data_IF_908705573992
#
_entry.id   IF_908705573992
#
_cell.length_a   1.000
_cell.length_b   1.000
_cell.length_c   1.000
_cell.angle_alpha   90.00
_cell.angle_beta   90.00
_cell.angle_gamma   90.00
#
_symmetry.space_group_name_H-M   'P 1'
#
loop_
_entity.id
_entity.type
_entity.pdbx_description
1 polymer ?
#
# COMPACT_ATOMS: atom_id res chain seq x y z
N UNK A 1 -3.76 5.29 8.86
CA UNK A 1 -2.89 5.99 7.90
C UNK A 1 -3.54 7.30 7.48
N UNK A 2 -2.68 8.37 7.66
CA UNK A 2 -3.11 9.97 7.84
C UNK A 2 -4.95 10.13 8.33
N UNK A 3 -5.05 9.63 9.73
CA UNK A 3 -6.51 9.93 10.41
C UNK A 3 -6.77 11.11 10.94
N UNK A 4 -5.53 11.43 11.38
CA UNK A 4 -5.41 13.02 11.90
C UNK A 4 -5.97 14.49 11.08
N UNK A 5 -4.79 14.12 10.54
CA UNK A 5 -4.93 15.08 9.09
C UNK A 5 -6.55 14.92 8.08
N UNK A 6 -7.04 13.73 8.18
CA UNK A 6 -8.13 13.26 7.21
C UNK A 6 -9.07 14.18 8.22
N UNK A 7 -9.34 14.10 9.70
CA UNK A 7 -10.21 14.08 10.42
C UNK A 7 -10.42 16.05 10.54
N UNK A 8 -8.89 16.57 10.66
CA UNK A 8 -8.89 17.92 10.88
C UNK A 8 -9.33 18.49 9.47
N UNK A 9 -9.05 18.17 8.26
CA UNK A 9 -9.54 18.83 6.97
C UNK A 9 -11.17 18.57 6.75
N UNK A 10 -11.78 17.16 7.18
CA UNK A 10 -13.06 17.53 7.44
C UNK A 10 -13.65 18.41 8.81
N UNK A 11 -13.67 18.08 9.74
CA UNK A 11 -13.73 19.49 10.42
C UNK A 11 -13.90 20.67 10.37
N UNK A 12 -12.75 21.34 9.02
CA UNK A 12 -12.83 22.13 8.97
C UNK A 12 -13.46 22.79 7.87
N UNK A 13 -14.05 21.82 6.55
CA UNK A 13 -14.91 21.98 5.78
C UNK A 13 -16.46 21.68 6.30
N UNK A 14 -16.62 20.70 7.07
CA UNK A 14 -17.82 20.39 7.90
C UNK A 14 -18.40 21.69 8.63
N UNK A 15 -18.19 22.69 9.34
CA UNK A 15 -18.14 23.83 9.76
C UNK A 15 -19.25 25.03 8.59
N UNK A 16 -18.89 24.37 7.29
CA UNK A 16 -19.32 25.29 6.27
C UNK A 16 -20.85 24.42 5.76
N UNK A 17 -20.66 23.10 6.30
CA UNK A 17 -22.05 22.88 5.67
C UNK A 17 -23.02 23.17 6.40
N UNK A 18 -24.18 23.30 5.72
CA UNK A 18 -25.54 23.76 6.32
C UNK A 18 -26.05 24.75 6.27
N UNK A 19 -24.83 26.01 6.01
CA UNK A 19 -24.71 27.84 5.88
C UNK A 19 -25.58 28.12 4.66
N UNK A 20 -25.57 27.56 3.70
CA UNK A 20 -25.89 28.40 2.29
C UNK A 20 -25.18 28.70 1.61
N UNK A 21 -25.13 29.50 1.44
CA UNK A 21 -24.06 31.20 1.17
C UNK A 21 -23.00 31.33 2.03
N UNK A 22 -21.50 30.39 1.15
CA UNK A 22 -20.66 31.35 2.31
C UNK A 22 -20.00 32.76 1.87
N UNK A 23 -19.22 33.30 2.68
CA UNK A 23 -18.43 34.43 2.61
C UNK A 23 -16.51 34.52 2.58
N UNK A 24 -16.21 35.49 1.86
CA UNK A 24 -14.88 35.10 1.57
C UNK A 24 -13.87 34.86 2.76
N UNK A 25 -14.85 35.38 4.01
CA UNK A 25 -14.07 35.67 5.70
C UNK A 25 -14.27 34.36 5.79
N UNK A 26 -15.13 33.47 6.10
CA UNK A 26 -15.54 32.08 5.77
C UNK A 26 -14.02 31.14 5.40
N UNK A 27 -14.52 31.29 4.11
CA UNK A 27 -13.53 30.85 3.18
C UNK A 27 -12.08 31.00 3.68
N UNK A 28 -11.33 31.92 3.91
CA UNK A 28 -10.21 32.40 4.81
C UNK A 28 -9.82 31.68 6.06
N UNK A 29 -11.09 31.63 6.54
CA UNK A 29 -11.41 31.03 8.10
C UNK A 29 -10.76 29.47 8.03
N UNK A 30 -12.07 28.83 6.98
CA UNK A 30 -11.74 27.24 6.66
C UNK A 30 -9.90 26.87 6.15
N UNK A 31 -9.54 27.80 5.54
CA UNK A 31 -8.35 27.80 4.59
C UNK A 31 -7.59 27.76 5.57
N UNK A 32 -7.09 28.61 6.42
CA UNK A 32 -6.12 28.89 7.98
C UNK A 32 -6.20 27.57 8.83
N UNK A 33 -7.30 26.88 8.89
CA UNK A 33 -7.72 25.78 9.64
C UNK A 33 -6.88 24.51 9.16
N UNK A 34 -7.39 24.55 7.53
CA UNK A 34 -6.58 23.40 6.55
C UNK A 34 -5.24 23.92 6.64
N UNK A 35 -4.61 25.15 6.14
CA UNK A 35 -2.91 25.19 6.57
C UNK A 35 -2.22 24.81 8.07
N UNK A 36 -3.15 24.97 8.89
CA UNK A 36 -2.63 24.70 10.49
C UNK A 36 -2.77 23.09 10.29
N UNK A 37 -3.74 22.47 10.01
CA UNK A 37 -3.52 20.94 10.14
C UNK A 37 -2.74 20.13 9.36
N UNK A 38 -2.05 21.00 8.00
CA UNK A 38 -1.00 20.25 7.69
C UNK A 38 0.22 20.47 8.15
N UNK A 39 0.60 21.63 8.67
CA UNK A 39 1.76 21.62 9.29
C UNK A 39 1.96 20.79 10.66
N UNK A 40 0.85 20.97 11.24
CA UNK A 40 1.19 19.22 12.43
C UNK A 40 0.99 18.45 12.07
N UNK A 41 1.03 17.84 10.65
CA UNK A 41 1.44 16.93 9.45
C UNK A 41 2.92 16.69 9.25
N UNK A 42 3.40 17.77 9.77
CA UNK A 42 5.15 18.04 9.64
C UNK A 42 5.13 18.41 7.79
N UNK A 43 4.03 19.15 7.16
CA UNK A 43 3.84 19.43 5.84
C UNK A 43 5.05 20.49 5.68
N UNK A 44 5.88 20.80 4.68
CA UNK A 44 6.44 22.07 5.02
C UNK A 44 5.75 23.26 4.42
N UNK A 45 6.27 24.48 5.24
CA UNK A 45 5.43 25.63 5.54
C UNK A 45 5.62 26.35 4.11
N UNK A 46 6.19 26.71 3.18
CA UNK A 46 6.16 27.01 2.16
C UNK A 46 5.22 26.02 1.16
N UNK A 47 5.40 24.88 1.15
CA UNK A 47 4.19 23.82 0.46
C UNK A 47 2.16 24.04 1.14
N UNK A 48 2.52 24.15 2.61
CA UNK A 48 1.29 24.12 2.94
C UNK A 48 0.73 25.56 2.57
N UNK A 49 1.46 26.62 2.42
CA UNK A 49 1.05 28.02 2.51
C UNK A 49 0.71 28.18 0.62
N UNK A 50 1.38 27.29 -0.04
CA UNK A 50 1.10 27.20 -1.44
C UNK A 50 -0.03 26.57 -2.09
N UNK A 51 -0.30 25.65 -1.02
CA UNK A 51 -1.01 24.42 -1.20
C UNK A 51 -2.58 25.92 -0.78
N UNK A 52 -2.39 26.23 0.11
CA UNK A 52 -3.89 26.54 0.71
C UNK A 52 -4.26 28.38 -0.10
N UNK A 53 -2.85 28.91 -1.06
CA UNK A 53 -3.04 29.91 -1.76
C UNK A 53 -3.93 29.25 -2.96
N UNK A 54 -3.49 28.52 -3.46
CA UNK A 54 -3.81 27.75 -5.19
C UNK A 54 -5.44 27.49 -4.72
N UNK A 55 -5.70 26.95 -4.00
CA UNK A 55 -7.40 26.15 -3.06
C UNK A 55 -8.38 27.71 -2.86
N UNK A 56 -7.94 28.83 -2.79
CA UNK A 56 -8.36 30.48 -2.41
C UNK A 56 -8.43 30.40 -4.01
N UNK A 57 -7.52 30.51 -4.45
CA UNK A 57 -7.70 31.08 -5.74
C UNK A 57 -8.77 30.43 -6.79
N UNK A 58 -8.73 28.93 -6.73
CA UNK A 58 -9.68 27.91 -7.10
C UNK A 58 -10.90 28.09 -6.91
N UNK A 59 -10.95 28.30 -5.47
CA UNK A 59 -12.30 28.23 -5.16
C UNK A 59 -13.28 29.44 -5.27
N UNK A 60 -12.31 31.09 -5.66
CA UNK A 60 -12.97 31.82 -5.87
C UNK A 60 -13.43 31.72 -7.53
N UNK A 61 -12.44 31.71 -8.10
CA UNK A 61 -12.60 31.71 -9.65
C UNK A 61 -13.86 31.00 -10.06
N UNK A 62 -13.76 29.82 -9.18
CA UNK A 62 -15.28 28.78 -9.89
C UNK A 62 -16.43 29.20 -9.01
N UNK A 63 -16.81 30.53 -8.77
CA UNK A 63 -18.24 30.82 -8.61
C UNK A 63 -18.56 29.64 -6.98
N UNK A 64 -17.56 29.24 -6.47
CA UNK A 64 -18.10 28.19 -5.20
C UNK A 64 -18.75 29.17 -4.59
N UNK A 65 -17.97 30.33 -3.84
CA UNK A 65 -19.35 31.42 -3.17
C UNK A 65 -20.93 31.19 -3.43
N UNK A 66 -21.11 30.92 -4.14
CA UNK A 66 -22.42 31.29 -4.94
C UNK A 66 -23.32 30.21 -5.03
N UNK A 67 -22.27 28.68 -5.04
CA UNK A 67 -23.13 27.50 -4.76
C UNK A 67 -24.35 27.12 -3.68
N UNK A 68 -25.09 26.26 -3.71
CA UNK A 68 -25.74 25.99 -2.92
C UNK A 68 -24.95 24.58 -2.47
N UNK A 69 -24.18 24.31 -2.62
CA UNK A 69 -23.05 23.25 -2.06
C UNK A 69 -21.84 23.28 -1.53
N UNK A 70 -21.60 24.12 -1.22
CA UNK A 70 -20.31 24.84 -0.94
C UNK A 70 -19.05 24.25 -0.37
N UNK A 71 -19.86 23.74 0.57
CA UNK A 71 -18.37 22.88 1.45
C UNK A 71 -18.05 21.48 0.45
N UNK A 72 -19.19 20.55 -0.56
CA UNK A 72 -18.54 19.71 -1.21
C UNK A 72 -17.61 20.33 -2.48
N UNK A 73 -18.14 21.73 -2.98
CA UNK A 73 -17.40 22.07 -4.09
C UNK A 73 -15.71 22.78 -3.57
N UNK A 74 -15.85 22.91 -1.97
CA UNK A 74 -14.30 23.25 -1.51
C UNK A 74 -13.63 22.13 -1.51
N UNK A 75 -14.62 20.64 -0.65
CA UNK A 75 -13.51 19.51 -0.96
C UNK A 75 -13.39 19.07 -2.40
N UNK A 76 -14.20 19.07 -2.99
CA UNK A 76 -13.56 18.96 -4.49
C UNK A 76 -12.05 19.76 -5.06
N UNK A 77 -12.25 20.95 -5.02
CA UNK A 77 -10.82 21.73 -4.90
C UNK A 77 -9.97 21.16 -4.33
N UNK A 78 -10.10 21.07 -3.08
CA UNK A 78 -9.36 20.74 -1.79
C UNK A 78 -8.38 19.09 -2.53
N UNK A 79 -9.45 18.19 -2.99
CA UNK A 79 -9.05 17.04 -3.61
C UNK A 79 -7.79 16.84 -4.58
N UNK A 80 -8.64 17.96 -5.61
CA UNK A 80 -8.09 18.39 -7.01
C UNK A 80 -6.35 19.11 -6.98
N UNK A 81 -6.24 20.11 -5.58
CA UNK A 81 -4.93 20.51 -5.43
C UNK A 81 -4.23 19.46 -4.82
N UNK A 82 -5.00 18.47 -3.76
CA UNK A 82 -4.00 17.70 -3.09
C UNK A 82 -3.22 16.85 -4.37
N UNK A 83 -4.17 16.17 -5.09
CA UNK A 83 -3.84 15.08 -6.35
C UNK A 83 -2.90 16.00 -7.17
N UNK A 84 -3.11 17.13 -7.64
CA UNK A 84 -2.17 17.94 -8.26
C UNK A 84 -0.47 18.23 -7.44
N UNK A 85 -0.70 17.79 -6.71
CA UNK A 85 0.76 18.22 -4.71
C UNK A 85 1.58 17.40 -5.48
N UNK A 86 0.70 15.98 -5.03
CA UNK A 86 1.03 14.16 -4.75
C UNK A 86 1.63 14.06 -6.19
N UNK A 87 1.41 14.88 -7.28
CA UNK A 87 2.71 14.28 -8.96
C UNK A 87 0.79 14.18 -10.06
N UNK A 88 -0.26 14.47 -9.40
CA UNK A 88 -0.95 14.03 -10.59
C UNK A 88 -1.43 13.19 -10.79
N UNK A 89 -1.12 12.38 -12.61
CA UNK A 89 -0.97 11.36 -12.65
C UNK A 89 -0.07 10.29 -11.99
N UNK A 90 -0.39 9.37 -11.84
CA UNK A 90 0.27 7.82 -11.16
C UNK A 90 1.29 7.64 -12.92
N UNK A 91 2.86 7.58 -12.03
CA UNK A 91 4.07 7.49 -13.18
C UNK A 91 4.52 6.07 -12.68
N UNK A 92 5.25 5.45 -13.13
CA UNK A 92 6.34 4.37 -13.33
C UNK A 92 7.46 4.87 -13.55
N UNK A 93 8.53 4.25 -13.53
CA UNK A 93 10.24 4.35 -14.19
C UNK A 93 9.54 3.43 -15.33
N UNK A 94 10.45 4.24 -16.36
CA UNK A 94 10.44 3.27 -17.60
C UNK A 94 11.51 2.34 -18.23
N UNK A 95 11.00 1.35 -18.17
CA UNK A 95 11.58 0.38 -18.18
C UNK A 95 11.82 -0.34 -19.94
N UNK A 96 13.17 -0.28 -20.51
CA UNK A 96 13.39 -0.46 -21.43
C UNK A 96 13.37 -2.30 -21.55
N UNK A 97 13.91 -2.84 -22.91
CA UNK A 97 13.64 -3.94 -22.94
C UNK A 97 14.96 -4.37 -22.60
N UNK A 98 16.12 -3.64 -22.27
CA UNK A 98 17.62 -4.28 -21.86
C UNK A 98 17.94 -3.29 -21.33
N UNK A 99 19.03 -3.06 -20.88
CA UNK A 99 20.15 -2.45 -20.01
C UNK A 99 19.54 -1.54 -18.82
N UNK A 100 18.51 -1.92 -18.12
CA UNK A 100 17.99 -0.97 -17.66
C UNK A 100 18.86 -1.24 -15.77
N UNK A 101 19.50 0.04 -15.26
CA UNK A 101 20.62 0.16 -14.50
C UNK A 101 19.65 0.85 -12.98
N UNK A 102 19.20 0.73 -11.94
CA UNK A 102 18.95 1.38 -11.02
C UNK A 102 19.44 1.86 -10.16
N UNK A 103 19.78 3.13 -9.52
CA UNK A 103 20.16 3.04 -8.08
C UNK A 103 19.37 3.08 -7.30
N UNK A 104 19.37 3.02 -6.07
CA UNK A 104 18.87 2.74 -4.88
C UNK A 104 19.73 4.01 -3.69
N UNK A 105 19.27 5.04 -3.61
CA UNK A 105 19.93 6.08 -3.22
C UNK A 105 19.06 6.99 -1.85
N UNK A 106 19.57 7.57 -0.38
CA UNK A 106 19.19 7.77 0.70
C UNK A 106 19.85 7.51 1.52
N UNK A 107 19.12 8.27 2.89
CA UNK A 107 19.72 7.86 4.46
C UNK A 107 19.87 6.42 4.66
N UNK A 108 20.44 6.24 5.65
CA UNK A 108 20.57 4.98 6.35
C UNK A 108 19.21 5.03 7.34
N UNK A 109 18.68 3.86 7.51
CA UNK A 109 17.10 3.46 7.88
C UNK A 109 16.12 4.25 7.11
N UNK A 110 16.11 4.54 5.94
CA UNK A 110 15.29 4.87 5.04
C UNK A 110 14.51 3.60 4.42
N UNK A 111 14.75 2.40 4.85
CA UNK A 111 14.74 1.24 4.01
C UNK A 111 15.15 1.05 2.59
N UNK A 112 16.29 1.74 2.33
CA UNK A 112 17.53 1.57 0.85
C UNK A 112 17.19 -0.10 0.66
N UNK A 113 17.92 -0.95 1.31
CA UNK A 113 17.96 -2.53 1.43
C UNK A 113 16.54 -3.42 0.81
N UNK A 114 15.87 -2.94 1.99
CA UNK A 114 14.71 -3.29 2.05
C UNK A 114 13.67 -3.35 0.69
N UNK A 115 13.61 -1.72 0.78
CA UNK A 115 12.44 -1.73 -0.46
C UNK A 115 13.58 -2.12 -2.04
N UNK A 116 14.91 -2.29 -2.12
CA UNK A 116 15.49 -3.14 -3.38
C UNK A 116 15.53 -4.11 -4.02
N UNK A 117 14.93 -5.30 -2.26
CA UNK A 117 14.65 -6.20 -2.50
C UNK A 117 13.14 -6.54 -2.98
N UNK A 118 12.14 -5.91 -2.38
CA UNK A 118 10.79 -5.49 -2.67
C UNK A 118 10.63 -5.22 -4.04
N UNK A 119 11.34 -3.89 -4.60
CA UNK A 119 11.54 -3.70 -5.90
C UNK A 119 11.55 -4.73 -7.13
N UNK A 120 12.91 -5.61 -6.73
CA UNK A 120 13.20 -6.60 -7.75
C UNK A 120 11.57 -8.04 -7.40
N UNK A 121 11.37 -8.13 -6.22
CA UNK A 121 10.26 -9.30 -6.33
C UNK A 121 8.98 -8.82 -6.90
N UNK A 122 8.79 -7.42 -6.91
CA UNK A 122 7.70 -6.42 -7.43
C UNK A 122 8.00 -6.80 -9.41
N UNK A 123 9.26 -6.56 -9.74
CA UNK A 123 9.54 -6.58 -11.16
C UNK A 123 9.79 -8.24 -11.75
N UNK A 124 10.10 -9.00 -10.77
CA UNK A 124 9.81 -10.95 -11.13
C UNK A 124 8.54 -11.11 -11.24
N UNK A 125 7.48 -10.71 -10.37
CA UNK A 125 6.36 -11.27 -10.46
C UNK A 125 5.45 -10.74 -11.85
N UNK A 126 6.08 -9.65 -12.25
CA UNK A 126 5.76 -9.26 -13.74
C UNK A 126 6.54 -9.88 -14.86
N UNK A 127 7.61 -10.77 -14.31
CA UNK A 127 8.73 -11.55 -15.84
C UNK A 127 9.79 -10.76 -15.70
N UNK A 128 10.04 -10.10 -15.44
CA UNK A 128 11.78 -9.28 -15.52
C UNK A 128 12.54 -10.05 -15.13
N UNK A 129 13.67 -10.30 -15.01
CA UNK A 129 14.95 -10.64 -14.31
C UNK A 129 15.92 -9.84 -13.72
N UNK A 130 15.38 -9.49 -12.32
CA UNK A 130 15.98 -8.70 -11.96
C UNK A 130 17.70 -9.54 -11.14
N UNK A 131 18.53 -8.68 -11.43
CA UNK A 131 20.17 -9.03 -10.28
C UNK A 131 19.55 -8.00 -9.04
N UNK A 132 19.95 -8.21 -8.10
CA UNK A 132 20.68 -7.49 -7.10
C UNK A 132 22.16 -6.58 -6.77
N UNK A 133 22.71 -5.73 -6.96
CA UNK A 133 24.23 -5.42 -6.49
C UNK A 133 24.20 -5.15 -4.84
N UNK A 134 25.04 -5.59 -4.11
CA UNK A 134 24.90 -4.78 -3.24
C UNK A 134 26.54 -3.67 -2.71
N UNK A 135 26.35 -2.63 -3.02
CA UNK A 135 27.32 -1.49 -3.46
C UNK A 135 27.57 -1.16 -2.43
N UNK A 136 27.81 -1.03 -1.10
CA UNK A 136 28.16 -0.96 0.18
C UNK A 136 29.65 -1.68 0.76
N UNK A 137 30.70 -0.84 0.00
CA UNK A 137 31.67 -1.30 -0.32
C UNK A 137 32.73 -1.16 1.57
N UNK A 138 31.90 -0.70 2.89
CA UNK A 138 32.28 -0.35 4.16
C UNK A 138 31.76 -1.10 4.94
N UNK A 139 30.10 -1.87 4.97
CA UNK A 139 29.85 -2.40 5.51
C UNK A 139 29.55 -4.04 5.02
N UNK A 140 30.22 -5.03 5.37
CA UNK A 140 29.59 -6.30 5.25
C UNK A 140 28.39 -6.48 5.66
N UNK A 141 27.99 -6.16 6.73
CA UNK A 141 26.07 -6.63 7.40
C UNK A 141 25.80 -6.56 6.30
N UNK A 142 25.93 -5.37 5.75
CA UNK A 142 24.58 -4.73 4.68
C UNK A 142 24.47 -5.47 3.27
N UNK A 143 25.96 -5.71 2.76
CA UNK A 143 26.08 -6.63 1.73
C UNK A 143 25.53 -8.05 1.68
N UNK A 144 25.43 -8.85 3.32
CA UNK A 144 25.83 -9.89 3.61
C UNK A 144 23.75 -9.61 3.98
N UNK A 145 22.69 -8.69 4.38
CA UNK A 145 21.54 -8.34 4.36
C UNK A 145 20.95 -8.51 2.94
N UNK A 146 21.29 -7.92 2.24
CA UNK A 146 21.06 -7.76 0.55
C UNK A 146 21.21 -9.17 0.44
N UNK A 147 22.32 -9.91 0.84
CA UNK A 147 21.81 -11.57 0.04
C UNK A 147 21.22 -12.52 0.80
N UNK A 148 21.00 -12.47 1.74
CA UNK A 148 19.97 -12.89 2.37
C UNK A 148 18.85 -12.97 2.10
N UNK A 149 18.04 -11.37 1.48
CA UNK A 149 16.65 -11.07 1.24
C UNK A 149 16.80 -11.71 -0.05
N UNK A 150 17.80 -11.41 -1.19
CA UNK A 150 17.91 -12.23 -2.24
C UNK A 150 17.30 -13.21 -2.42
N UNK A 151 18.32 -14.20 -1.31
CA UNK A 151 17.88 -16.00 -1.22
C UNK A 151 16.74 -16.28 -1.06
N UNK A 152 15.66 -14.98 -0.27
CA UNK A 152 14.86 -15.62 0.17
C UNK A 152 13.63 -15.41 -0.94
N UNK A 153 14.01 -14.21 -2.18
CA UNK A 153 12.68 -13.90 -3.04
C UNK A 153 13.34 -14.08 -4.57
N UNK A 154 14.60 -15.33 -4.02
CA UNK A 154 15.21 -16.02 -5.87
C UNK A 154 15.67 -15.32 -6.36
N UNK A 155 16.14 -14.22 -6.19
CA UNK A 155 16.54 -13.06 -6.97
C UNK A 155 18.38 -13.12 -6.88
N UNK A 156 19.44 -13.28 -7.79
CA UNK A 156 20.38 -13.05 -7.39
C UNK A 156 21.07 -12.32 -7.22
N UNK A 157 22.33 -11.99 -6.13
CA UNK A 157 23.21 -10.65 -5.40
C UNK A 157 24.44 -10.77 -5.87
N UNK A 158 24.43 -9.86 -6.35
CA UNK A 158 26.29 -9.30 -6.72
C UNK A 158 26.97 -8.50 -5.90
N UNK A 159 27.77 -8.76 -5.38
CA UNK A 159 28.81 -8.59 -3.63
C UNK A 159 29.56 -7.64 -3.93
N UNK A 160 30.04 -6.13 -3.67
CA UNK A 160 31.24 -5.78 -3.65
C UNK A 160 32.00 -6.11 -2.64
N UNK A 161 33.33 -6.09 -3.28
CA UNK A 161 34.60 -6.71 -2.19
C UNK A 161 34.98 -4.83 -1.58
N UNK A 162 35.37 -5.55 -0.11
CA UNK A 162 35.42 -4.42 0.75
C UNK A 162 36.31 -3.53 0.14
N UNK A 163 36.32 -1.88 -0.42
CA UNK A 163 37.33 -0.85 -0.75
C UNK A 163 37.19 -1.11 -1.82
N UNK A 164 36.31 -2.07 -2.56
CA UNK A 164 36.28 -2.20 -4.30
C UNK A 164 35.98 -0.81 -5.08
N UNK A 165 36.57 -0.58 -6.40
CA UNK A 165 36.71 0.22 -6.55
C UNK A 165 35.62 0.77 -7.59
N UNK A 166 34.58 1.48 -7.73
CA UNK A 166 33.44 1.60 -9.13
C UNK A 166 33.66 0.86 -10.36
N UNK A 167 34.73 0.72 -10.76
CA UNK A 167 35.70 0.65 -12.41
C UNK A 167 35.48 -0.66 -12.49
N UNK A 168 35.82 -1.66 -10.85
CA UNK A 168 35.85 -2.98 -10.91
C UNK A 168 34.50 -3.54 -10.72
N UNK A 169 33.69 -2.64 -10.12
CA UNK A 169 32.04 -2.95 -9.65
C UNK A 169 31.49 -2.90 -11.10
N UNK A 170 31.77 -2.18 -12.21
CA UNK A 170 31.88 -2.30 -13.48
C UNK A 170 31.81 -3.21 -13.99
N UNK A 171 33.21 -3.16 -14.25
CA UNK A 171 33.76 -4.76 -15.00
C UNK A 171 32.98 -6.04 -14.45
N UNK A 172 32.70 -6.08 -13.21
CA UNK A 172 31.87 -7.06 -12.65
C UNK A 172 30.66 -7.34 -13.14
N UNK A 173 30.03 -6.74 -12.64
CA UNK A 173 28.23 -6.76 -13.26
C UNK A 173 28.66 -6.90 -15.11
N UNK A 174 29.49 -6.30 -16.11
CA UNK A 174 29.22 -6.59 -17.52
C UNK A 174 29.58 -8.21 -17.83
N UNK A 175 30.41 -8.46 -16.69
CA UNK A 175 31.10 -9.77 -16.88
C UNK A 175 29.71 -10.84 -16.73
N UNK A 176 29.36 -10.70 -15.47
CA UNK A 176 27.68 -11.40 -14.91
C UNK A 176 26.91 -11.29 -15.81
N UNK A 177 26.40 -10.27 -16.36
CA UNK A 177 25.32 -10.18 -17.24
C UNK A 177 25.27 -11.05 -18.76
N UNK A 178 27.03 -11.13 -18.65
CA UNK A 178 27.59 -11.79 -19.95
C UNK A 178 26.83 -13.16 -20.23
N UNK A 179 27.53 -14.01 -18.84
CA UNK A 179 26.90 -15.29 -18.54
C UNK A 179 25.30 -15.76 -18.08
N UNK A 180 25.05 -14.71 -17.28
CA UNK A 180 23.36 -14.65 -16.61
C UNK A 180 22.81 -13.66 -17.26
N UNK A 181 21.85 -13.05 -18.16
CA UNK A 181 21.31 -12.31 -18.36
C UNK A 181 20.33 -11.77 -17.66
N UNK A 182 20.15 -10.32 -17.82
CA UNK A 182 19.55 -9.74 -16.82
C UNK A 182 18.95 -8.34 -17.22
N UNK A 183 17.35 -8.49 -16.86
CA UNK A 183 16.97 -6.86 -17.90
C UNK A 183 17.34 -5.96 -16.85
N UNK A 184 17.33 -6.09 -15.72
CA UNK A 184 17.29 -5.15 -14.29
C UNK A 184 18.00 -5.31 -13.67
N UNK A 185 18.97 -4.23 -13.05
CA UNK A 185 20.25 -4.40 -11.94
C UNK A 185 19.54 -2.85 -11.14
N UNK A 186 19.21 -4.00 -10.08
CA UNK A 186 19.23 -3.03 -8.75
C UNK A 186 20.38 -2.49 -8.21
N UNK A 187 21.14 -1.61 -8.03
CA UNK A 187 22.40 -1.40 -7.16
C UNK A 187 21.66 -0.72 -5.83
N UNK A 188 22.18 -1.40 -4.69
CA UNK A 188 21.69 -1.18 -3.21
C UNK A 188 23.11 0.05 -2.62
N UNK A 189 22.70 0.87 -2.89
CA UNK A 189 24.39 1.81 -2.21
C UNK A 189 24.24 2.00 -0.91
N UNK A 190 25.75 1.99 -0.65
CA UNK A 190 25.88 2.93 0.83
C UNK A 190 25.05 3.85 1.37
N UNK A 191 24.79 4.35 2.46
CA UNK A 191 23.60 4.43 3.42
C UNK A 191 24.45 5.56 4.12
N UNK A 192 24.20 6.13 4.85
CA UNK A 192 24.84 6.80 6.80
C UNK A 192 23.92 7.65 7.07
N UNK A 193 23.80 8.03 8.36
CA UNK A 193 23.30 8.62 9.35
C UNK A 193 22.49 9.76 8.80
N UNK A 194 23.72 10.49 8.36
CA UNK A 194 23.81 12.36 7.83
C UNK A 194 24.45 12.48 6.72
N UNK A 195 24.04 13.57 6.04
CA UNK A 195 24.63 13.75 4.59
C UNK A 195 26.37 14.43 4.90
N UNK A 196 27.00 13.38 4.35
CA UNK A 196 28.29 13.40 4.48
C UNK A 196 28.97 13.84 2.95
N UNK A 197 30.01 14.94 2.94
CA UNK A 197 30.20 15.03 2.04
C UNK A 197 31.14 13.69 1.09
N UNK A 198 31.99 13.31 1.29
CA UNK A 198 32.95 12.16 1.40
C UNK A 198 32.02 10.98 0.54
N UNK A 199 30.70 10.51 1.21
CA UNK A 199 30.17 9.77 1.00
C UNK A 199 29.00 10.46 -0.33
N UNK A 200 28.88 11.48 -0.71
CA UNK A 200 28.25 12.01 -1.88
C UNK A 200 29.30 12.22 -2.80
N UNK A 201 30.34 12.06 -2.59
CA UNK A 201 31.75 12.13 -3.97
C UNK A 201 31.54 10.46 -4.00
N UNK A 202 32.05 9.78 -3.11
CA UNK A 202 32.07 8.23 -3.73
C UNK A 202 31.00 7.78 -4.44
N UNK A 203 29.31 8.46 -3.69
CA UNK A 203 28.14 8.08 -4.72
C UNK A 203 28.08 8.57 -6.16
N UNK A 204 28.81 9.94 -6.19
CA UNK A 204 28.51 10.52 -7.44
C UNK A 204 29.50 9.77 -8.22
N UNK A 205 30.74 9.44 -7.78
CA UNK A 205 31.97 8.74 -8.81
C UNK A 205 31.34 7.42 -9.22
N UNK A 206 30.36 7.02 -8.28
CA UNK A 206 29.88 5.32 -8.58
C UNK A 206 28.86 5.83 -9.89
N UNK A 207 28.00 6.81 -9.38
CA UNK A 207 26.93 6.88 -10.98
C UNK A 207 27.59 7.39 -11.78
N UNK A 208 28.79 7.95 -11.90
CA UNK A 208 29.38 8.59 -12.90
C UNK A 208 29.85 7.27 -13.74
N UNK A 209 30.42 6.12 -13.23
CA UNK A 209 31.19 5.26 -13.88
C UNK A 209 30.23 3.88 -14.16
N UNK A 210 29.07 4.14 -13.42
CA UNK A 210 28.03 3.01 -13.47
C UNK A 210 27.07 3.35 -14.70
N UNK A 211 26.34 4.73 -14.84
CA UNK A 211 25.78 5.46 -15.61
C UNK A 211 24.20 4.78 -15.37
N UNK A 212 23.60 4.78 -14.55
CA UNK A 212 22.48 4.25 -14.34
C UNK A 212 20.82 4.86 -15.15
N UNK A 213 20.40 4.31 -15.95
CA UNK A 213 19.09 5.00 -16.03
C UNK A 213 18.02 5.48 -15.15
N UNK A 214 17.86 5.03 -13.95
CA UNK A 214 17.14 5.75 -12.85
C UNK A 214 18.21 6.14 -11.92
N UNK A 215 18.07 7.33 -10.84
CA UNK A 215 18.17 7.32 -9.48
C UNK A 215 17.36 7.56 -8.55
N UNK A 216 16.56 6.31 -7.81
CA UNK A 216 15.56 6.68 -7.20
C UNK A 216 15.99 6.99 -5.40
N UNK A 217 15.20 7.68 -4.96
CA UNK A 217 15.44 8.38 -3.60
C UNK A 217 14.80 7.56 -2.89
N UNK A 218 15.14 6.62 -1.74
CA UNK A 218 14.58 6.38 -0.93
C UNK A 218 14.26 6.54 0.17
N UNK A 219 12.94 7.46 0.94
CA UNK A 219 12.61 7.75 1.49
C UNK A 219 11.43 7.80 2.55
N UNK A 220 11.77 7.98 4.29
CA UNK A 220 11.34 7.47 4.86
C UNK A 220 10.34 8.76 4.91
N UNK A 221 8.86 7.75 5.56
CA UNK A 221 7.48 9.05 5.88
C UNK A 221 7.21 9.63 6.78
N UNK A 222 8.89 9.11 7.75
CA UNK A 222 8.01 9.12 9.12
C UNK A 222 9.26 10.29 9.84
N UNK A 223 10.39 10.80 9.03
CA UNK A 223 11.30 11.40 8.90
C UNK A 223 10.94 12.98 9.02
N UNK A 224 9.10 13.53 8.39
CA UNK A 224 8.81 14.54 8.29
C UNK A 224 9.79 15.51 7.33
N UNK A 225 10.46 16.79 8.55
CA UNK A 225 10.96 18.00 7.42
C UNK A 225 12.39 17.49 7.28
N UNK A 226 13.13 16.69 7.75
CA UNK A 226 14.06 15.91 7.64
C UNK A 226 14.30 15.27 6.34
N UNK A 227 13.10 14.85 5.78
CA UNK A 227 13.03 14.22 4.11
C UNK A 227 13.05 15.26 3.44
N UNK A 228 13.04 16.43 3.70
CA UNK A 228 13.03 17.25 2.58
C UNK A 228 14.53 17.99 2.31
N UNK A 229 15.37 17.89 3.36
CA UNK A 229 16.61 18.55 3.00
C UNK A 229 17.34 17.47 2.70
N UNK A 230 17.14 16.54 2.60
CA UNK A 230 17.64 14.96 2.41
C UNK A 230 17.28 14.85 1.08
N UNK A 231 16.11 14.87 0.30
CA UNK A 231 16.00 15.12 -0.72
C UNK A 231 16.28 16.18 -1.73
N UNK A 232 16.52 16.95 -0.78
CA UNK A 232 17.40 18.56 -1.86
C UNK A 232 18.51 18.33 -2.31
N UNK A 233 19.13 17.49 -1.30
CA UNK A 233 21.08 17.57 -0.95
C UNK A 233 21.30 16.52 -1.95
N UNK A 234 20.38 15.28 -1.86
CA UNK A 234 20.40 14.24 -2.83
C UNK A 234 20.02 14.41 -4.36
N UNK A 235 19.07 15.11 -5.14
CA UNK A 235 18.92 16.02 -6.07
C UNK A 235 19.86 16.74 -6.92
N UNK A 236 20.06 18.02 -5.76
CA UNK A 236 21.27 18.72 -6.06
C UNK A 236 22.35 17.85 -6.63
N UNK A 237 23.29 17.12 -6.03
CA UNK A 237 24.34 16.50 -5.95
C UNK A 237 24.21 14.77 -6.77
N UNK A 238 23.26 14.70 -6.33
CA UNK A 238 23.42 13.18 -7.34
C UNK A 238 22.68 13.24 -8.34
N UNK A 239 21.26 14.00 -8.33
CA UNK A 239 20.60 14.19 -9.88
C UNK A 239 19.78 12.85 -9.66
N UNK A 240 18.56 13.24 -8.84
CA UNK A 240 17.32 11.82 -8.67
C UNK A 240 16.73 11.94 -9.62
N UNK A 241 15.92 10.91 -10.12
CA UNK A 241 14.81 10.77 -11.16
C UNK A 241 13.32 10.50 -10.69
N UNK A 242 13.81 9.44 -9.35
CA UNK A 242 12.48 9.12 -8.80
C UNK A 242 12.59 9.09 -7.07
N UNK A 243 11.56 9.07 -7.09
CA UNK A 243 10.93 8.98 -5.41
C UNK A 243 10.08 7.12 -5.17
N UNK A 244 11.04 6.97 -3.51
CA UNK A 244 9.94 5.89 -3.41
C UNK A 244 9.75 6.14 -1.93
N UNK A 245 8.66 6.25 -1.34
CA UNK A 245 8.13 6.38 0.12
C UNK A 245 8.48 5.27 1.02
N UNK A 246 8.95 5.41 2.28
CA UNK A 246 8.58 3.80 2.83
C UNK A 246 7.83 3.81 4.33
N UNK A 247 7.83 3.04 4.59
CA UNK A 247 6.71 3.18 6.30
C UNK A 247 6.04 4.10 6.10
N UNK A 248 4.71 4.03 4.81
CA UNK A 248 3.52 5.00 4.55
C UNK A 248 2.66 3.95 5.42
N UNK A 249 2.46 2.78 6.27
CA UNK A 249 1.67 2.32 7.04
C UNK A 249 1.84 2.98 8.53
N UNK A 250 2.91 2.99 8.89
CA UNK A 250 3.11 3.70 9.92
C UNK A 250 3.26 5.36 10.06
N UNK A 251 2.81 5.87 8.99
CA UNK A 251 2.54 7.55 8.97
C UNK A 251 1.55 8.12 9.28
N UNK A 252 1.39 8.50 9.97
CA UNK A 252 -0.11 9.32 10.75
C UNK A 252 -0.28 10.59 9.85
N UNK A 253 0.65 11.13 9.27
CA UNK A 253 0.90 12.60 9.26
C UNK A 253 0.95 12.95 7.59
N UNK A 254 1.87 12.56 7.12
CA UNK A 254 1.52 12.59 5.35
C UNK A 254 2.61 13.19 4.82
N UNK A 255 2.53 14.00 5.84
CA UNK A 255 3.67 15.81 5.22
C UNK A 255 5.13 14.89 4.55
N UNK A 256 5.24 14.37 4.74
CA UNK A 256 6.92 13.77 4.26
C UNK A 256 6.50 13.87 2.92
N UNK A 257 5.30 12.80 2.35
CA UNK A 257 5.17 13.02 0.71
C UNK A 257 5.21 14.01 -0.17
N UNK A 258 3.97 14.67 0.88
CA UNK A 258 3.59 15.91 -0.05
C UNK A 258 4.80 17.05 -0.65
N UNK A 259 5.56 16.98 0.60
CA UNK A 259 6.53 18.07 0.82
C UNK A 259 8.13 17.04 0.04
N UNK A 260 8.28 16.17 -0.13
CA UNK A 260 9.35 15.55 -1.10
C UNK A 260 9.14 15.74 -2.56
N UNK A 261 8.14 15.40 -3.16
CA UNK A 261 7.93 15.88 -4.18
C UNK A 261 7.70 17.39 -4.42
N UNK A 262 7.40 18.22 -3.69
CA UNK A 262 6.99 19.79 -4.06
C UNK A 262 8.72 20.34 -4.41
N UNK A 263 9.61 19.46 -3.22
CA UNK A 263 10.93 20.48 -3.23
C UNK A 263 12.17 19.35 -4.27
N UNK A 264 12.04 18.08 -4.67
CA UNK A 264 12.39 17.64 -5.89
C UNK A 264 12.17 17.90 -7.13
N UNK A 265 10.73 18.30 -7.51
CA UNK A 265 10.25 18.33 -8.59
C UNK A 265 10.13 16.84 -9.70
N UNK A 266 10.29 16.19 -8.37
CA UNK A 266 10.63 14.39 -9.13
C UNK A 266 8.96 13.52 -8.81
N UNK A 267 8.76 12.53 -9.96
CA UNK A 267 7.56 11.69 -9.46
C UNK A 267 7.70 11.05 -8.59
N UNK A 268 6.76 10.76 -7.47
CA UNK A 268 7.01 9.38 -6.42
C UNK A 268 6.18 8.25 -7.43
N UNK A 269 7.50 7.01 -7.17
CA UNK A 269 7.19 5.85 -7.95
C UNK A 269 6.39 4.58 -7.40
N UNK A 270 6.80 4.48 -6.55
CA UNK A 270 5.98 3.75 -5.12
C UNK A 270 6.15 4.00 -3.70
N UNK A 271 5.09 3.31 -3.17
CA UNK A 271 5.41 3.52 -1.72
C UNK A 271 5.20 1.72 -0.99
N UNK A 272 6.33 1.89 0.11
CA UNK A 272 6.10 0.81 1.00
C UNK A 272 5.06 1.04 1.75
N UNK A 273 4.08 0.16 2.11
CA UNK A 273 2.46 0.20 2.59
C UNK A 273 2.68 -0.85 3.90
N UNK A 274 3.48 -2.35 3.53
CA UNK A 274 4.06 -2.87 4.79
C UNK A 274 5.55 -3.36 4.60
N UNK A 275 5.88 -3.81 5.90
CA UNK A 275 6.68 -4.84 6.07
C UNK A 275 7.41 -5.79 5.60
N UNK A 276 6.16 -6.55 4.56
CA UNK A 276 6.13 -7.73 4.13
C UNK A 276 7.12 -7.50 2.82
N UNK A 277 7.59 -8.52 1.71
CA UNK A 277 7.76 -8.54 0.65
C UNK A 277 7.09 -7.95 -0.48
N UNK A 278 5.88 -8.24 -0.59
CA UNK A 278 4.87 -7.77 -1.15
C UNK A 278 4.20 -6.38 -1.02
N UNK A 279 4.44 -5.86 0.13
CA UNK A 279 4.33 -4.65 0.69
C UNK A 279 4.64 -3.39 -0.05
N UNK A 280 5.01 -3.19 -1.47
CA UNK A 280 5.51 -2.22 -2.02
C UNK A 280 4.47 -2.01 -3.19
N UNK A 281 3.98 -1.01 -3.65
CA UNK A 281 2.89 -1.03 -4.20
C UNK A 281 3.18 0.12 -4.99
N UNK A 282 2.31 0.54 -6.45
CA UNK A 282 2.84 1.70 -7.43
C UNK A 282 2.08 2.75 -6.48
N UNK A 283 2.86 4.18 -6.52
CA UNK A 283 2.26 5.47 -6.47
C UNK A 283 1.13 6.30 -7.11
N UNK A 284 -0.32 5.96 -6.40
CA UNK A 284 -1.01 6.66 -6.74
C UNK A 284 -1.58 8.06 -6.46
N UNK A 285 -1.21 9.25 -6.72
CA UNK A 285 -1.79 10.15 -6.03
C UNK A 285 -3.29 10.96 -5.96
N UNK A 286 -4.15 10.12 -6.88
CA UNK A 286 -5.74 10.05 -6.52
C UNK A 286 -5.84 9.40 -5.26
N UNK A 287 -5.61 8.41 -5.13
CA UNK A 287 -5.75 7.10 -4.01
C UNK A 287 -5.22 7.49 -2.26
N UNK A 288 -4.32 8.32 -2.97
CA UNK A 288 -3.59 8.82 -1.23
C UNK A 288 -4.56 10.42 -0.73
N UNK A 289 -4.79 10.98 -1.79
CA UNK A 289 -5.52 12.33 -1.82
C UNK A 289 -7.06 11.78 -1.20
N UNK A 290 -7.81 10.73 -2.25
CA UNK A 290 -9.03 10.03 -1.27
C UNK A 290 -8.64 9.74 0.11
N UNK A 291 -7.66 9.05 0.23
CA UNK A 291 -7.67 8.80 2.08
C UNK A 291 -6.97 9.83 3.20
N UNK A 292 -6.57 10.90 2.14
CA UNK A 292 -6.21 11.91 3.05
C UNK A 292 -7.61 12.74 3.16
N UNK A 293 -8.57 12.68 2.89
CA UNK A 293 -10.20 13.29 2.48
C UNK A 293 -10.76 11.92 3.23
N UNK A 294 -10.38 11.28 3.41
CA UNK A 294 -11.29 10.20 4.10
C UNK A 294 -12.30 10.06 3.45
N UNK A 295 -11.86 9.88 1.63
CA UNK A 295 -13.56 9.88 1.02
C UNK A 295 -12.80 8.34 0.68
N UNK A 296 -13.69 6.99 1.09
CA UNK A 296 -13.07 5.70 0.74
C UNK A 296 -12.73 5.53 -0.22
N UNK A 297 -11.57 4.21 -0.72
CA UNK A 297 -10.78 4.16 -1.57
C UNK A 297 -11.54 3.35 -2.13
N UNK A 298 -12.64 3.76 -3.42
CA UNK A 298 -13.76 2.58 -4.09
C UNK A 298 -12.57 1.70 -4.97
N UNK A 299 -11.70 2.16 -5.61
CA UNK A 299 -11.31 2.01 -6.96
C UNK A 299 -10.18 1.02 -5.99
N UNK A 300 -9.74 0.69 -5.15
CA UNK A 300 -8.96 0.15 -4.64
C UNK A 300 -9.52 -1.27 -3.68
N UNK A 301 -11.00 -0.89 -3.13
CA UNK A 301 -11.83 -1.58 -2.84
C UNK A 301 -12.31 -2.54 -4.35
N UNK A 302 -12.95 -1.77 -5.54
CA UNK A 302 -13.37 -2.38 -6.76
C UNK A 302 -12.32 -3.47 -7.24
N UNK A 303 -10.87 -3.17 -7.27
CA UNK A 303 -9.66 -3.79 -7.61
C UNK A 303 -9.53 -5.16 -6.37
N UNK A 304 -9.49 -5.20 -5.19
CA UNK A 304 -9.24 -6.29 -4.32
C UNK A 304 -11.09 -7.01 -4.46
N UNK A 305 -11.79 -6.28 -4.97
CA UNK A 305 -12.75 -7.75 -5.02
C UNK A 305 -12.85 -7.97 -6.41
N UNK A 306 -12.42 -7.58 -7.43
CA UNK A 306 -12.29 -8.03 -8.91
C UNK A 306 -11.09 -9.23 -8.37
N UNK A 307 -9.97 -8.99 -8.00
CA UNK A 307 -8.93 -10.34 -7.59
C UNK A 307 -9.81 -11.24 -6.96
N UNK A 308 -10.59 -10.74 -5.61
CA UNK A 308 -11.02 -11.85 -5.26
C UNK A 308 -12.40 -12.53 -5.93
N UNK A 309 -12.96 -11.96 -6.77
CA UNK A 309 -13.93 -12.48 -7.46
C UNK A 309 -13.69 -13.69 -8.89
N UNK A 310 -12.13 -13.16 -8.91
CA UNK A 310 -11.32 -13.74 -10.53
C UNK A 310 -11.23 -15.32 -9.68
N UNK A 311 -10.57 -14.96 -8.04
CA UNK A 311 -10.72 -16.71 -7.32
C UNK A 311 -11.73 -17.37 -6.78
N UNK A 312 -12.92 -16.48 -6.78
CA UNK A 312 -13.99 -17.74 -6.58
C UNK A 312 -14.60 -18.25 -7.69
N UNK A 313 -14.83 -19.57 -7.47
CA UNK A 313 -15.41 -20.71 -8.09
C UNK A 313 -17.22 -20.15 -8.18
N UNK A 314 -17.70 -20.35 -9.94
CA UNK A 314 -19.23 -20.00 -9.78
C UNK A 314 -19.86 -21.29 -9.33
N UNK A 315 -19.53 -21.53 -7.86
CA UNK A 315 -20.69 -23.14 -8.04
C UNK A 315 -22.05 -22.67 -7.76
N UNK A 316 -22.95 -23.19 -7.89
CA UNK A 316 -24.37 -23.36 -7.55
C UNK A 316 -24.53 -23.60 -6.30
N UNK A 317 -25.04 -22.40 -5.28
CA UNK A 317 -25.16 -21.79 -4.35
C UNK A 317 -26.18 -22.84 -3.38
N UNK A 318 -26.70 -24.33 -4.18
CA UNK A 318 -26.95 -25.12 -3.27
C UNK A 318 -25.78 -26.27 -2.95
N UNK A 319 -24.52 -26.22 -3.85
CA UNK A 319 -23.75 -27.32 -3.47
C UNK A 319 -22.45 -27.06 -2.31
N UNK A 320 -22.76 -25.93 -1.61
CA UNK A 320 -21.68 -25.05 -0.87
C UNK A 320 -21.40 -26.38 -0.20
N UNK A 321 -20.07 -26.59 0.45
CA UNK A 321 -20.10 -27.71 1.14
C UNK A 321 -18.58 -27.22 2.11
N UNK A 322 -18.05 -28.02 3.23
CA UNK A 322 -18.07 -27.50 4.73
C UNK A 322 -16.07 -27.05 3.57
N UNK A 323 -15.58 -27.37 2.64
CA UNK A 323 -14.83 -27.62 2.40
C UNK A 323 -14.79 -26.34 1.39
N UNK A 324 -15.37 -25.90 0.87
CA UNK A 324 -15.62 -24.95 0.07
C UNK A 324 -15.55 -23.32 1.17
N UNK A 325 -16.38 -23.63 1.96
CA UNK A 325 -16.44 -23.05 3.26
C UNK A 325 -14.38 -22.33 4.06
N UNK A 326 -14.12 -23.43 4.36
CA UNK A 326 -12.73 -23.53 4.28
C UNK A 326 -11.92 -22.84 3.90
N UNK A 327 -12.06 -23.26 2.17
CA UNK A 327 -11.52 -23.06 1.03
C UNK A 327 -11.29 -21.01 0.94
N UNK A 328 -12.54 -20.83 0.94
CA UNK A 328 -12.96 -19.34 1.08
C UNK A 328 -12.80 -18.20 2.35
N UNK A 329 -12.51 -19.15 3.60
CA UNK A 329 -11.51 -18.38 5.03
C UNK A 329 -9.79 -18.56 4.71
N UNK A 330 -9.66 -19.61 3.98
CA UNK A 330 -8.09 -19.85 3.54
C UNK A 330 -7.64 -18.59 2.12
N UNK A 331 -8.45 -18.24 1.62
CA UNK A 331 -8.42 -17.34 0.69
C UNK A 331 -8.46 -15.89 1.17
N UNK A 332 -9.48 -15.56 2.22
CA UNK A 332 -9.71 -14.50 3.60
C UNK A 332 -8.37 -14.13 4.00
N UNK A 333 -7.76 -15.80 4.78
CA UNK A 333 -6.47 -14.98 5.12
C UNK A 333 -5.36 -14.88 4.73
N UNK A 334 -5.41 -15.23 3.29
CA UNK A 334 -4.40 -14.09 2.50
C UNK A 334 -4.48 -12.86 1.80
N UNK A 335 -5.33 -12.30 2.08
CA UNK A 335 -5.76 -10.77 2.14
C UNK A 335 -5.80 -10.41 3.23
N UNK A 336 -5.22 -10.43 4.62
CA UNK A 336 -5.14 -9.64 5.57
C UNK A 336 -6.69 -9.63 6.19
N UNK A 337 -6.50 -9.02 7.15
CA UNK A 337 -7.43 -8.45 8.53
C UNK A 337 -8.91 -8.08 7.86
N UNK A 338 -10.19 -8.80 7.86
CA UNK A 338 -11.48 -8.41 7.36
C UNK A 338 -12.12 -7.86 8.24
N UNK A 339 -11.20 -7.06 9.55
CA UNK A 339 -11.67 -6.53 10.51
C UNK A 339 -11.34 -5.25 9.40
N UNK A 340 -10.21 -4.80 8.78
CA UNK A 340 -10.12 -3.66 8.07
C UNK A 340 -10.81 -3.58 6.87
N UNK A 341 -11.12 -3.78 5.95
CA UNK A 341 -11.61 -4.04 4.78
C UNK A 341 -13.58 -3.69 5.52
N UNK A 342 -14.10 -4.50 6.29
CA UNK A 342 -14.92 -4.14 6.62
C UNK A 342 -15.12 -3.17 7.09
N UNK A 343 -14.44 -2.18 8.38
CA UNK A 343 -13.96 -1.36 9.00
C UNK A 343 -14.43 0.22 8.09
N UNK A 344 -13.98 -0.53 6.33
CA UNK A 344 -13.64 0.83 5.16
C UNK A 344 -14.92 0.91 4.63
N UNK A 345 -16.38 0.05 4.91
CA UNK A 345 -17.38 0.01 4.11
C UNK A 345 -18.81 1.44 5.13
N UNK A 346 -19.17 2.00 4.47
CA UNK A 346 -19.51 2.92 5.16
C UNK A 346 -21.40 2.44 5.55
N UNK A 347 -22.15 2.33 6.36
CA UNK A 347 -22.82 1.56 7.12
C UNK A 347 -23.26 -0.12 7.79
N UNK A 348 -21.88 -0.62 7.10
CA UNK A 348 -21.77 -2.16 7.53
C UNK A 348 -21.49 -2.34 9.06
N UNK A 349 -20.83 -1.01 9.79
CA UNK A 349 -20.44 -1.67 11.14
C UNK A 349 -22.22 -1.64 12.07
N UNK A 350 -22.87 -1.16 11.36
CA UNK A 350 -24.25 -1.32 12.20
C UNK A 350 -25.31 -2.86 11.76
N UNK A 351 -24.67 -3.04 10.92
CA UNK A 351 -25.11 -4.76 10.58
C UNK A 351 -24.60 -5.88 11.45
N UNK A 352 -23.13 -5.75 11.54
CA UNK A 352 -22.65 -6.46 12.22
C UNK A 352 -22.86 -7.03 14.09
N UNK A 353 -22.95 -8.25 14.27
CA UNK A 353 -23.21 -8.73 15.27
C UNK A 353 -21.84 -8.15 16.65
N UNK A 354 -22.35 -7.34 17.94
CA UNK A 354 -21.51 -7.03 18.48
C UNK A 354 -20.20 -8.17 18.86
N UNK A 355 -19.19 -7.52 18.89
CA UNK A 355 -18.04 -8.92 19.07
C UNK A 355 -17.77 -9.75 18.09
N UNK A 356 -18.23 -9.33 16.83
CA UNK A 356 -17.66 -10.11 15.66
C UNK A 356 -16.14 -9.55 15.26
N UNK A 357 -14.91 -10.84 15.54
CA UNK A 357 -13.61 -10.63 15.27
C UNK A 357 -13.47 -12.11 14.90
N UNK A 358 -12.60 -12.31 13.66
CA UNK A 358 -12.10 -13.04 13.14
C UNK A 358 -10.70 -12.95 13.32
N UNK A 359 -10.34 -14.35 14.34
CA UNK A 359 -9.00 -14.35 14.88
C UNK A 359 -8.37 -15.18 14.07
N UNK A 360 -7.19 -15.25 14.08
CA UNK A 360 -6.39 -16.51 12.93
C UNK A 360 -6.79 -17.44 13.96
N UNK A 361 -5.92 -17.62 15.33
CA UNK A 361 -6.37 -18.78 16.08
C UNK A 361 -7.47 -19.63 15.43
N UNK A 362 -8.89 -18.98 15.63
CA UNK A 362 -10.41 -19.63 15.52
C UNK A 362 -10.28 -20.45 13.87
N UNK A 363 -9.91 -19.62 12.89
CA UNK A 363 -9.65 -20.14 11.60
C UNK A 363 -8.60 -21.30 11.28
N UNK A 364 -7.78 -21.29 12.09
CA UNK A 364 -7.04 -22.52 11.94
C UNK A 364 -7.66 -23.65 12.86
N UNK A 365 -8.60 -23.53 14.30
CA UNK A 365 -9.45 -24.57 14.16
C UNK A 365 -10.12 -25.69 13.92
N UNK A 366 -11.29 -24.16 13.35
CA UNK A 366 -11.91 -24.23 12.60
C UNK A 366 -11.70 -25.53 11.04
N UNK A 367 -10.38 -25.38 10.59
CA UNK A 367 -9.86 -26.05 9.82
C UNK A 367 -9.24 -26.96 10.30
N UNK A 368 -8.54 -27.48 11.28
CA UNK A 368 -8.56 -28.83 11.90
C UNK A 368 -9.47 -29.54 12.20
N UNK A 369 -10.90 -29.00 12.39
CA UNK A 369 -12.16 -29.58 12.42
C UNK A 369 -12.65 -30.11 11.24
N UNK A 370 -12.65 -29.45 10.03
CA UNK A 370 -12.88 -29.91 9.01
C UNK A 370 -11.98 -31.29 8.50
N UNK A 371 -10.22 -30.91 8.91
CA UNK A 371 -9.65 -31.89 7.92
C UNK A 371 -9.65 -33.21 8.93
N UNK A 372 -10.30 -32.93 10.00
CA UNK A 372 -10.55 -34.20 10.90
C UNK A 372 -12.25 -35.07 10.01
N UNK A 373 -12.84 -34.47 9.84
CA UNK A 373 -14.46 -35.12 8.59
C UNK A 373 -13.51 -35.75 7.87
N UNK A 374 -14.69 -36.86 7.72
CA UNK A 374 -14.67 -37.80 6.33
C UNK A 374 -15.06 -37.33 5.00
N UNK A 375 -14.86 -37.10 4.33
CA UNK A 375 -15.29 -36.57 2.86
C UNK A 375 -16.81 -36.59 2.64
N UNK A 376 -17.33 -37.24 3.37
CA UNK A 376 -19.23 -37.72 3.49
C UNK A 376 -19.67 -36.64 4.43
N UNK A 377 -18.91 -36.60 5.58
CA UNK A 377 -19.17 -35.57 6.34
C UNK A 377 -18.87 -34.23 5.97
N UNK A 378 -18.14 -33.87 5.02
CA UNK A 378 -17.82 -32.56 4.94
C UNK A 378 -18.53 -32.43 3.83
N UNK A 379 -18.82 -32.72 2.62
CA UNK A 379 -20.49 -32.62 1.86
C UNK A 379 -21.79 -32.79 2.21
N UNK A 380 -21.81 -33.56 3.81
CA UNK A 380 -23.44 -33.01 4.13
C UNK A 380 -22.98 -33.31 6.10
N UNK A 381 -23.08 -32.24 5.89
CA UNK A 381 -22.93 -31.93 7.88
C UNK A 381 -23.96 -32.84 8.98
N UNK A 382 -25.26 -32.83 8.45
CA UNK A 382 -26.10 -33.52 8.58
C UNK A 382 -26.40 -34.53 9.37
N UNK A 383 -25.16 -35.58 8.57
CA UNK A 383 -25.27 -37.00 8.92
C UNK A 383 -23.89 -36.99 10.21
N UNK A 384 -24.09 -36.12 10.55
CA UNK A 384 -22.87 -35.73 12.49
C UNK A 384 -24.19 -36.12 13.85
N UNK A 385 -23.66 -37.22 13.83
CA UNK A 385 -24.41 -37.84 15.47
C UNK A 385 -23.53 -37.41 16.35
N UNK A 386 -23.41 -38.19 17.67
CA UNK A 386 -22.95 -37.66 18.86
C UNK A 386 -21.41 -38.34 18.71
N UNK A 387 -21.75 -39.56 18.10
CA UNK A 387 -20.43 -40.42 17.98
C UNK A 387 -19.47 -40.07 17.37
N UNK A 388 -19.63 -39.70 15.70
CA UNK A 388 -18.92 -38.86 14.89
C UNK A 388 -18.37 -37.40 15.46
N UNK A 389 -19.13 -36.58 15.84
CA UNK A 389 -18.60 -35.39 16.45
C UNK A 389 -18.04 -35.41 17.78
N UNK A 390 -17.80 -36.70 18.25
CA UNK A 390 -16.52 -36.67 19.68
C UNK A 390 -15.72 -37.41 18.54
N UNK A 391 -15.51 -38.06 17.84
CA UNK A 391 -14.63 -38.51 17.31
C UNK A 391 -13.42 -37.19 16.19
N UNK A 392 -14.50 -36.78 15.56
CA UNK A 392 -13.84 -35.22 14.73
C UNK A 392 -13.07 -34.44 16.13
N UNK A 393 -14.08 -34.03 17.57
CA UNK A 393 -13.16 -33.20 18.12
C UNK A 393 -11.76 -34.02 18.92
N UNK A 394 -12.04 -35.37 19.14
CA UNK A 394 -10.40 -35.59 19.33
C UNK A 394 -9.51 -35.61 18.24
N UNK A 395 -9.48 -35.43 17.08
CA UNK A 395 -9.26 -36.16 15.75
C UNK A 395 -8.13 -34.46 15.75
N UNK A 396 -9.22 -33.34 15.84
CA UNK A 396 -8.59 -31.62 15.64
C UNK A 396 -8.55 -31.36 16.96
N UNK A 397 -8.45 -31.98 17.90
CA UNK A 397 -8.07 -31.43 19.30
C UNK A 397 -8.66 -30.20 19.44
N UNK A 398 -9.81 -30.20 19.55
CA UNK A 398 -11.03 -29.23 20.04
C UNK A 398 -12.10 -30.14 20.59
N UNK A 399 -12.91 -29.63 21.21
CA UNK A 399 -14.50 -29.72 22.11
C UNK A 399 -15.47 -30.10 21.33
N UNK A 400 -16.30 -31.12 21.65
CA UNK A 400 -17.58 -31.17 20.40
C UNK A 400 -18.46 -30.15 20.59
N UNK A 401 -18.76 -29.35 21.71
CA UNK A 401 -19.05 -27.97 21.22
C UNK A 401 -18.56 -26.98 20.63
N UNK A 402 -17.33 -27.09 20.34
CA UNK A 402 -16.52 -26.02 18.90
C UNK A 402 -17.06 -26.62 17.41
N UNK A 403 -17.24 -28.17 17.77
CA UNK A 403 -17.50 -28.96 16.19
C UNK A 403 -19.13 -28.47 16.26
N UNK A 404 -20.28 -28.69 16.90
CA UNK A 404 -21.14 -27.96 17.05
C UNK A 404 -21.33 -26.52 16.37
N UNK A 405 -20.77 -26.06 17.00
CA UNK A 405 -20.25 -24.29 16.69
C UNK A 405 -20.04 -24.02 15.15
N UNK A 406 -19.25 -24.47 14.69
CA UNK A 406 -19.02 -24.81 13.33
C UNK A 406 -19.83 -24.82 12.52
N UNK A 407 -20.70 -25.97 12.70
CA UNK A 407 -21.61 -26.55 12.00
C UNK A 407 -22.54 -25.60 11.70
N UNK A 408 -23.04 -25.30 13.41
CA UNK A 408 -24.34 -23.93 12.76
C UNK A 408 -23.64 -22.72 12.40
N UNK A 409 -22.44 -22.46 12.26
CA UNK A 409 -22.08 -21.00 11.28
C UNK A 409 -22.03 -22.00 10.42
N UNK A 410 -21.87 -22.57 9.75
CA UNK A 410 -21.99 -22.97 8.20
C UNK A 410 -23.13 -23.18 8.01
N UNK A 411 -24.21 -23.46 8.56
CA UNK A 411 -25.53 -23.61 8.29
C UNK A 411 -26.25 -22.37 8.44
N UNK A 412 -26.18 -21.58 8.95
CA UNK A 412 -26.59 -20.30 9.44
C UNK A 412 -26.12 -19.27 8.00
N UNK A 413 -24.33 -19.35 7.71
CA UNK A 413 -24.51 -18.60 6.42
C UNK A 413 -24.52 -19.18 4.89
N UNK A 414 -25.16 -20.77 5.31
CA UNK A 414 -25.67 -21.58 3.88
C UNK A 414 -26.66 -20.78 3.40
N UNK A 415 -27.56 -20.68 4.74
CA UNK A 415 -29.29 -20.04 4.96
C UNK A 415 -29.05 -18.43 4.35
N UNK A 416 -27.88 -17.62 4.84
CA UNK A 416 -27.88 -16.13 4.75
C UNK A 416 -27.86 -16.52 2.91
N UNK A 417 -26.62 -16.74 2.78
CA UNK A 417 -26.28 -16.70 1.11
C UNK A 417 -27.73 -17.21 0.02
N UNK A 418 -28.01 -18.50 0.80
CA UNK A 418 -30.00 -18.64 0.13
C UNK A 418 -31.07 -17.38 0.18
N UNK A 419 -30.96 -16.66 1.14
CA UNK A 419 -31.53 -15.13 1.19
C UNK A 419 -31.18 -14.31 0.61
N UNK A 420 -29.77 -14.03 0.23
CA UNK A 420 -29.42 -12.63 -0.69
C UNK A 420 -29.65 -13.14 -2.07
N UNK A 421 -29.26 -14.25 -2.80
CA UNK A 421 -29.52 -15.01 -3.91
C UNK A 421 -30.86 -15.00 -4.68
N UNK A 422 -31.97 -14.98 -3.12
CA UNK A 422 -33.10 -14.64 -3.38
C UNK A 422 -33.67 -13.13 -3.72
N UNK A 423 -33.16 -12.33 -2.98
CA UNK A 423 -33.16 -10.98 -2.70
C UNK A 423 -32.58 -10.70 -4.48
N UNK A 424 -31.49 -11.16 -4.73
CA UNK A 424 -30.84 -10.73 -6.11
C UNK A 424 -31.46 -11.18 -7.33
N UNK A 425 -32.46 -12.33 -7.69
CA UNK A 425 -33.36 -12.72 -8.34
C UNK A 425 -34.54 -12.44 -8.09
N UNK A 426 -34.99 -11.26 -7.38
CA UNK A 426 -36.07 -10.64 -7.24
C UNK A 426 -36.04 -9.03 -7.44
N UNK A 427 -34.86 -8.80 -7.40
CA UNK A 427 -34.07 -7.40 -7.38
C UNK A 427 -33.94 -7.21 -9.14
N UNK A 428 -33.58 -8.49 -9.88
CA UNK A 428 -33.61 -8.55 -11.53
C UNK A 428 -34.78 -8.40 -12.45
N UNK A 429 -35.86 -8.35 -11.97
CA UNK A 429 -37.34 -8.46 -12.68
C UNK A 429 -38.05 -6.91 -12.13
N UNK A 430 -36.78 -5.65 -11.96
CA UNK A 430 -37.49 -4.00 -11.75
C UNK A 430 -36.87 -3.21 -12.31
N UNK A 431 -35.74 -3.68 -13.44
CA UNK A 431 -34.88 -2.45 -13.82
C UNK A 431 -34.58 -2.44 -15.63
N UNK A 432 -35.32 -3.53 -15.50
CA UNK A 432 -35.83 -2.98 -17.40
C UNK A 432 -37.09 -3.20 -17.78
N UNK A 433 -38.07 -2.53 -16.90
CA UNK A 433 -39.34 -1.63 -17.50
C UNK A 433 -39.72 -0.39 -17.44
N UNK A 434 -38.80 0.56 -17.88
CA UNK A 434 -38.84 1.66 -18.40
C UNK A 434 -37.98 3.17 -18.60
#
# INVERSE_FOLDING_TARGET
>A
MFESLSQRIRAAVDKLRGRGRITEADLKATLREIRMSLLEADVNFEVAKNFVNKVQEKTLGQAVLESLTPAEQILSVVYEELVEMLGGEAKQPLLKNEGNLWFMVGLQGSGKTTTSGKLAHFYKSKGRRPLLVAADTQRPAAREQLRILGEKIGVPVLEVADGERPETTRARLQQHLTFDYRDLVIVDTAGRLQIDQALMDELAQLKQVMGPSETLLVVDSMTGQEALNVSKAFDERIGVTGLILTKLDGDARGGAALSARYVTGKPIYFAGVSEKVEGLEPFYPDRLAQRILGMGDLQTLLEKARQAELEAPQKDLKEITLEDLITQMRQMRKMGSFTEILGMIPGISRMLPPGFSVDEKQVNRMEAIVLSMTPKERRDPRILNASRRKRIAAGSGTTVQEVNRLIKTFEDTKQMLKTLAKQQARGGRGLFRR
#
